data_IF_726816098242
#
_entry.id   IF_726816098242
#
_cell.length_a   1.000
_cell.length_b   1.000
_cell.length_c   1.000
_cell.angle_alpha   90.00
_cell.angle_beta   90.00
_cell.angle_gamma   90.00
#
_symmetry.space_group_name_H-M   'P 1'
#
loop_
_entity.id
_entity.type
_entity.pdbx_description
1 polymer ?
#
# COMPACT_ATOMS: atom_id res chain seq x y z
N UNK A 1 -27.80 38.30 -7.57
CA UNK A 1 -27.40 36.96 -7.49
C UNK A 1 -26.41 36.78 -6.47
N UNK A 2 -26.62 36.06 -5.48
CA UNK A 2 -25.97 35.30 -4.32
C UNK A 2 -25.06 34.16 -4.53
N UNK A 3 -24.03 34.38 -4.76
CA UNK A 3 -22.85 33.16 -4.94
C UNK A 3 -23.16 32.49 -3.46
N UNK A 4 -23.85 30.85 -3.81
CA UNK A 4 -23.66 29.58 -3.05
C UNK A 4 -21.73 29.68 -2.47
N UNK A 5 -22.23 29.88 -1.47
CA UNK A 5 -20.48 29.48 -0.62
C UNK A 5 -20.80 28.11 -0.18
N UNK A 6 -20.55 26.97 -0.57
CA UNK A 6 -20.12 25.84 -0.63
C UNK A 6 -19.20 25.71 0.25
N UNK A 7 -19.48 25.81 1.76
CA UNK A 7 -19.03 25.27 2.86
C UNK A 7 -18.43 24.26 2.70
N UNK A 8 -16.75 23.89 1.85
CA UNK A 8 -16.07 22.78 2.21
C UNK A 8 -15.75 22.24 3.68
N UNK A 9 -16.65 20.79 3.56
CA UNK A 9 -16.78 19.93 4.54
C UNK A 9 -15.29 19.65 5.01
N UNK A 10 -14.85 19.74 6.17
CA UNK A 10 -13.42 19.12 6.86
C UNK A 10 -13.41 17.80 6.76
N UNK A 11 -12.72 17.43 5.84
CA UNK A 11 -12.09 15.81 5.65
C UNK A 11 -11.04 15.20 6.28
N UNK A 12 -11.75 13.99 6.65
CA UNK A 12 -11.47 13.06 8.25
C UNK A 12 -10.33 12.75 7.81
N UNK A 13 -8.84 12.37 8.56
CA UNK A 13 -7.56 12.19 8.83
C UNK A 13 -7.59 11.06 8.22
N UNK A 14 -6.40 10.19 7.66
CA UNK A 14 -6.47 8.60 7.71
C UNK A 14 -6.53 8.24 9.34
N UNK A 15 -5.44 8.74 9.58
CA UNK A 15 -4.68 8.78 11.27
C UNK A 15 -5.60 9.01 12.30
N UNK A 16 -6.92 9.27 12.09
CA UNK A 16 -7.91 9.87 13.36
C UNK A 16 -9.02 8.33 12.82
N UNK A 17 -8.71 7.64 11.92
CA UNK A 17 -9.65 6.30 12.15
C UNK A 17 -9.11 4.99 13.22
N UNK A 18 -9.87 4.81 13.97
CA UNK A 18 -9.86 3.46 14.83
C UNK A 18 -9.89 2.66 13.67
N UNK A 19 -9.25 1.47 14.28
CA UNK A 19 -9.78 0.25 13.26
C UNK A 19 -11.11 -0.33 13.06
N UNK A 20 -11.94 -0.38 14.34
CA UNK A 20 -13.23 -0.65 13.81
C UNK A 20 -14.53 0.66 12.84
N UNK A 21 -13.57 1.85 12.85
CA UNK A 21 -14.19 2.83 12.08
C UNK A 21 -14.00 2.68 10.58
N UNK A 22 -12.58 2.39 10.45
CA UNK A 22 -12.01 1.83 8.92
C UNK A 22 -12.49 0.95 8.44
N UNK A 23 -12.86 -0.65 9.38
CA UNK A 23 -14.10 -1.78 8.86
C UNK A 23 -14.88 -1.49 8.36
N UNK A 24 -15.56 -0.23 9.29
CA UNK A 24 -17.39 0.12 8.85
C UNK A 24 -16.73 1.23 7.35
N UNK A 25 -16.15 1.82 7.70
CA UNK A 25 -15.79 2.87 6.44
C UNK A 25 -15.87 2.01 5.11
N UNK A 26 -14.95 0.77 5.51
CA UNK A 26 -15.14 0.04 3.85
C UNK A 26 -16.19 -1.17 4.12
N UNK A 27 -16.73 -0.91 4.65
CA UNK A 27 -18.10 -1.91 4.80
C UNK A 27 -17.73 -2.94 5.01
N UNK A 28 -16.49 -3.33 5.46
CA UNK A 28 -16.80 -5.17 6.13
C UNK A 28 -16.66 -5.43 7.50
N UNK A 29 -16.90 -6.62 7.68
CA UNK A 29 -17.06 -7.44 9.49
C UNK A 29 -16.14 -8.00 9.62
N UNK A 30 -15.12 -8.31 8.76
CA UNK A 30 -14.49 -9.77 8.72
C UNK A 30 -13.17 -9.55 7.59
N UNK A 31 -12.68 -9.93 7.36
CA UNK A 31 -11.20 -10.48 6.25
C UNK A 31 -11.49 -11.62 6.16
N UNK A 32 -10.92 -11.96 5.09
CA UNK A 32 -11.26 -13.40 4.13
C UNK A 32 -9.48 -13.46 4.09
N UNK A 33 -9.51 -14.54 4.04
CA UNK A 33 -7.76 -15.11 4.51
C UNK A 33 -7.20 -15.24 2.75
N UNK A 34 -5.90 -14.48 2.73
CA UNK A 34 -5.53 -14.29 1.27
C UNK A 34 -3.92 -15.32 1.87
N UNK A 35 -3.61 -16.24 0.60
CA UNK A 35 -2.71 -16.62 0.23
C UNK A 35 -2.35 -15.54 -0.99
N UNK A 36 -0.97 -14.68 -0.79
CA UNK A 36 -0.60 -14.02 -1.91
C UNK A 36 0.16 -15.16 -2.44
N UNK A 37 0.22 -16.22 -3.62
CA UNK A 37 1.40 -16.96 -4.27
C UNK A 37 2.35 -16.15 -4.70
N UNK A 38 3.15 -16.32 -4.98
CA UNK A 38 4.51 -16.32 -5.34
C UNK A 38 5.72 -16.95 -5.23
N UNK A 39 6.38 -17.67 -5.83
CA UNK A 39 7.42 -18.49 -6.10
C UNK A 39 8.99 -17.76 -5.23
N UNK A 40 9.54 -18.06 -4.34
CA UNK A 40 10.73 -17.78 -3.82
C UNK A 40 11.58 -16.61 -4.81
N UNK A 41 12.39 -15.97 -4.75
CA UNK A 41 13.13 -15.13 -5.79
C UNK A 41 14.20 -15.14 -4.63
N UNK A 42 15.75 -14.99 -5.71
CA UNK A 42 16.88 -15.11 -4.74
C UNK A 42 17.18 -13.56 -4.67
N UNK A 43 17.75 -13.21 -4.10
CA UNK A 43 18.21 -11.57 -4.07
C UNK A 43 18.61 -11.18 -5.20
N UNK A 44 18.93 -10.15 -5.98
CA UNK A 44 19.73 -9.71 -7.23
C UNK A 44 21.00 -9.66 -6.05
N UNK A 45 21.94 -9.14 -7.32
CA UNK A 45 22.67 -8.88 -6.65
C UNK A 45 23.28 -6.94 -6.14
N UNK A 46 22.04 -6.77 -7.10
CA UNK A 46 21.77 -4.98 -6.87
C UNK A 46 21.13 -4.88 -5.20
N UNK A 47 20.02 -5.48 -4.57
CA UNK A 47 19.58 -5.77 -3.67
C UNK A 47 20.56 -6.09 -2.58
N UNK A 48 21.43 -7.22 -2.82
CA UNK A 48 22.45 -8.02 -1.74
C UNK A 48 23.69 -6.32 -1.76
N UNK A 49 23.88 -5.79 -2.45
CA UNK A 49 25.02 -4.64 -2.36
C UNK A 49 24.29 -3.50 -1.77
N UNK A 50 23.16 -3.68 -1.76
CA UNK A 50 22.54 -2.44 -1.15
C UNK A 50 22.02 -2.33 0.06
N UNK A 51 22.25 -3.64 0.88
CA UNK A 51 21.30 -3.86 1.94
C UNK A 51 22.54 -4.38 2.64
N UNK A 52 23.79 -4.35 2.29
CA UNK A 52 25.24 -4.64 2.87
C UNK A 52 25.73 -3.23 3.30
N UNK A 53 25.12 -2.04 2.09
CA UNK A 53 25.55 -0.56 2.59
C UNK A 53 24.75 0.08 3.49
N UNK A 54 23.27 -0.17 3.86
CA UNK A 54 22.11 -0.49 4.86
C UNK A 54 22.71 -0.80 6.20
N UNK A 55 23.38 -1.63 6.19
CA UNK A 55 24.35 -1.96 7.72
C UNK A 55 24.81 -1.20 8.57
N UNK A 56 25.50 -0.19 7.30
CA UNK A 56 26.34 0.97 7.97
C UNK A 56 25.11 2.43 8.59
N UNK A 57 23.65 1.83 8.36
CA UNK A 57 22.60 3.31 9.72
C UNK A 57 22.30 2.55 10.62
N UNK A 58 21.87 2.98 11.31
CA UNK A 58 21.19 2.45 12.56
C UNK A 58 19.13 1.84 12.00
N UNK A 59 19.29 0.99 11.41
CA UNK A 59 18.00 -0.09 11.08
C UNK A 59 16.43 0.54 12.13
N UNK A 60 16.82 0.95 13.45
CA UNK A 60 15.88 1.31 14.03
C UNK A 60 14.98 3.04 13.46
N UNK A 61 16.33 3.38 13.13
CA UNK A 61 15.79 4.79 12.26
C UNK A 61 15.59 4.90 11.15
N UNK A 62 16.08 4.04 10.45
CA UNK A 62 16.28 3.97 9.17
C UNK A 62 15.05 3.40 8.25
N UNK A 63 13.85 2.66 9.31
CA UNK A 63 13.02 1.21 8.39
C UNK A 63 12.49 1.52 7.03
N UNK A 64 12.20 3.26 6.52
CA UNK A 64 11.92 2.96 5.31
C UNK A 64 13.16 3.00 3.85
N UNK A 65 14.49 3.26 4.47
CA UNK A 65 15.67 2.66 3.22
C UNK A 65 15.47 1.26 3.22
N UNK A 66 15.38 0.33 3.86
CA UNK A 66 14.94 -1.04 4.02
C UNK A 66 13.74 -1.39 3.15
N UNK A 67 12.74 -0.44 3.58
CA UNK A 67 11.33 -0.81 2.74
C UNK A 67 11.46 -0.40 1.45
N UNK A 68 12.31 0.96 0.95
CA UNK A 68 12.60 1.25 -0.27
C UNK A 68 13.69 0.17 -1.12
N UNK A 69 14.54 -0.44 -0.51
CA UNK A 69 15.29 -1.46 -1.13
C UNK A 69 14.67 -2.73 -1.49
N UNK A 70 13.62 -3.45 -0.55
CA UNK A 70 12.59 -4.25 -0.71
C UNK A 70 11.52 -3.92 -1.76
N UNK A 71 10.84 -2.85 -1.68
CA UNK A 71 10.11 -2.28 -3.04
C UNK A 71 10.84 -2.42 -4.53
N UNK A 72 11.95 -1.57 -4.15
CA UNK A 72 12.55 -1.11 -5.50
C UNK A 72 13.08 -2.27 -6.55
N UNK A 73 13.46 -4.13 -5.43
CA UNK A 73 13.47 -4.92 -6.24
C UNK A 73 12.47 -6.18 -6.24
N UNK A 74 11.57 -5.78 -5.53
CA UNK A 74 10.03 -5.90 -6.09
C UNK A 74 9.17 -5.60 -7.42
N UNK A 75 9.55 -4.15 -7.10
CA UNK A 75 9.16 -3.62 -8.87
C UNK A 75 9.90 -3.80 -9.86
N UNK A 76 11.11 -4.50 -10.13
CA UNK A 76 11.99 -4.62 -11.25
C UNK A 76 10.59 -5.33 -12.19
N UNK A 77 10.04 -6.08 -12.06
CA UNK A 77 9.15 -6.92 -12.99
C UNK A 77 8.27 -6.10 -13.50
N UNK A 78 7.81 -4.89 -12.57
CA UNK A 78 6.45 -3.94 -13.03
C UNK A 78 6.32 -3.03 -13.68
N UNK A 79 6.86 -2.89 -14.84
CA UNK A 79 8.02 -1.51 -15.47
C UNK A 79 6.85 -0.80 -15.67
N UNK A 80 5.77 -0.88 -15.25
CA UNK A 80 4.55 0.03 -16.18
C UNK A 80 3.94 0.64 -14.70
N UNK A 81 4.51 0.31 -13.65
CA UNK A 81 4.28 0.59 -12.22
C UNK A 81 5.46 2.00 -11.85
N UNK A 82 4.88 2.86 -10.99
CA UNK A 82 6.15 3.71 -10.02
C UNK A 82 5.32 3.68 -8.50
N UNK A 83 6.25 3.78 -7.72
CA UNK A 83 6.28 3.89 -6.20
C UNK A 83 6.47 5.53 -6.00
N UNK A 84 5.22 6.39 -5.39
CA UNK A 84 5.60 7.64 -4.83
C UNK A 84 5.92 7.58 -3.41
N UNK A 85 6.69 8.22 -3.13
CA UNK A 85 6.95 7.83 -1.51
C UNK A 85 6.15 9.18 -0.86
N UNK A 86 5.71 8.64 0.44
CA UNK A 86 5.52 10.26 0.76
C UNK A 86 3.99 11.23 0.52
N UNK A 87 3.17 10.35 -0.16
CA UNK A 87 2.35 10.60 -1.21
C UNK A 87 1.09 11.36 -0.54
N UNK A 88 0.70 12.18 -0.18
CA UNK A 88 -0.83 12.88 0.34
C UNK A 88 -2.04 11.96 -0.72
N UNK A 89 -3.04 11.56 0.24
CA UNK A 89 -3.79 11.08 -0.69
C UNK A 89 -5.49 10.77 -0.39
N UNK A 90 -5.71 11.34 -1.56
CA UNK A 90 -6.96 12.75 -1.14
C UNK A 90 -8.52 12.08 -1.55
N UNK A 91 -9.57 12.01 -0.97
CA UNK A 91 -10.89 10.97 -1.41
C UNK A 91 -11.80 12.74 -1.02
N UNK A 92 -13.05 12.38 -1.43
CA UNK A 92 -14.40 13.31 -1.12
C UNK A 92 -14.53 13.86 0.20
N UNK A 93 -14.24 12.73 1.44
CA UNK A 93 -14.66 13.04 2.64
C UNK A 93 -13.13 12.50 3.73
N UNK A 94 -12.24 12.01 2.70
CA UNK A 94 -11.07 11.63 3.99
C UNK A 94 -9.88 12.34 2.90
N UNK A 95 -8.90 12.07 4.25
CA UNK A 95 -7.43 12.36 3.34
C UNK A 95 -6.45 12.19 4.19
N UNK A 96 -5.15 11.31 3.95
CA UNK A 96 -3.95 11.28 4.57
C UNK A 96 -3.08 10.98 3.84
N UNK A 97 -1.89 10.70 4.57
CA UNK A 97 -0.51 10.59 3.38
C UNK A 97 0.05 9.11 3.53
N UNK A 98 0.03 8.48 2.70
CA UNK A 98 0.42 6.96 2.87
C UNK A 98 1.79 7.02 2.50
N UNK A 99 3.38 5.90 3.35
CA UNK A 99 4.37 5.70 2.85
C UNK A 99 4.56 5.43 1.59
N UNK A 100 3.57 4.67 0.92
CA UNK A 100 4.11 4.86 -0.97
C UNK A 100 2.94 4.54 -1.01
N UNK A 101 2.56 5.12 -2.38
CA UNK A 101 1.58 5.09 -3.48
C UNK A 101 2.13 4.12 -4.36
N UNK A 102 1.38 2.89 -5.10
CA UNK A 102 1.40 2.59 -6.08
C UNK A 102 0.41 2.74 -7.39
N UNK A 103 1.27 3.56 -8.13
CA UNK A 103 0.39 3.90 -9.44
C UNK A 103 1.39 3.55 -10.81
N UNK A 104 0.55 3.49 -12.12
CA UNK A 104 1.18 3.81 -13.52
C UNK A 104 2.39 4.79 -13.40
N UNK A 105 3.30 4.03 -14.17
CA UNK A 105 4.51 5.00 -14.19
C UNK A 105 4.33 6.41 -15.32
N UNK A 106 3.71 7.76 -14.62
CA UNK A 106 3.40 8.61 -15.30
C UNK A 106 4.28 9.63 -14.73
N UNK A 107 4.34 11.12 -14.91
CA UNK A 107 4.62 11.83 -14.44
C UNK A 107 4.05 12.31 -13.59
N UNK A 108 2.78 12.35 -13.19
CA UNK A 108 1.45 12.41 -12.31
C UNK A 108 0.99 11.32 -11.31
N UNK A 109 0.17 11.68 -10.45
CA UNK A 109 -0.31 10.59 -9.80
C UNK A 109 -1.79 10.63 -10.53
N UNK A 110 -2.26 9.26 -10.74
CA UNK A 110 -3.51 8.91 -11.29
C UNK A 110 -3.82 7.19 -11.49
N UNK A 111 -5.13 6.98 -11.11
CA UNK A 111 -5.69 5.84 -11.02
C UNK A 111 -4.60 4.76 -9.76
N UNK A 112 -4.16 5.28 -8.57
CA UNK A 112 -3.72 4.56 -7.75
C UNK A 112 -4.23 3.24 -7.87
N UNK A 113 -3.45 2.54 -7.87
CA UNK A 113 -3.50 0.73 -7.62
C UNK A 113 -3.26 -0.07 -6.59
N UNK A 114 -2.36 0.46 -5.76
CA UNK A 114 -2.29 0.24 -4.08
C UNK A 114 -1.23 1.39 -3.36
N UNK A 115 -1.85 1.00 -2.44
CA UNK A 115 -1.05 1.89 -0.91
C UNK A 115 -0.13 1.19 -0.18
N UNK A 116 1.11 1.50 0.44
CA UNK A 116 1.68 0.74 1.50
C UNK A 116 1.85 1.95 2.80
N UNK A 117 1.50 1.35 3.89
CA UNK A 117 1.85 2.05 5.04
C UNK A 117 2.51 1.89 6.24
N UNK A 118 3.50 2.38 6.53
CA UNK A 118 4.83 2.69 7.52
C UNK A 118 3.82 2.15 8.66
N UNK A 119 4.10 1.19 9.78
CA UNK A 119 3.84 0.95 10.84
C UNK A 119 4.65 1.58 11.51
N UNK A 120 3.67 2.68 12.64
CA UNK A 120 4.57 3.63 13.59
C UNK A 120 4.27 3.19 14.97
N UNK A 121 5.23 2.90 16.27
CA UNK A 121 5.28 2.47 17.19
C UNK A 121 4.87 0.78 17.42
N UNK A 122 4.99 -0.02 16.22
CA UNK A 122 4.27 -1.73 16.24
C UNK A 122 2.85 -1.68 16.39
N UNK A 123 2.35 -0.24 15.92
CA UNK A 123 0.82 -0.34 16.25
C UNK A 123 0.03 -0.48 14.77
N UNK A 124 -0.08 -2.25 14.46
CA UNK A 124 0.05 -2.63 12.95
C UNK A 124 -1.83 -2.55 12.76
N UNK A 125 -2.41 -2.19 14.12
CA UNK A 125 -4.13 -2.32 14.19
C UNK A 125 -4.48 -0.67 13.84
N UNK A 126 -2.94 0.04 13.95
CA UNK A 126 -3.70 1.57 13.56
C UNK A 126 -3.02 1.65 11.92
N UNK A 127 -1.97 0.74 11.73
CA UNK A 127 -1.54 0.73 10.25
C UNK A 127 -2.18 0.11 9.00
N UNK A 128 -3.06 -0.92 9.61
CA UNK A 128 -4.13 -1.35 8.92
C UNK A 128 -5.70 -0.38 8.88
N UNK A 129 -5.73 0.23 9.87
CA UNK A 129 -7.35 1.02 9.49
C UNK A 129 -6.77 2.07 8.63
N UNK A 130 -5.34 2.80 8.44
CA UNK A 130 -4.93 3.58 7.30
C UNK A 130 -4.56 3.05 6.66
N UNK A 131 -4.17 1.73 6.07
CA UNK A 131 -4.66 1.06 4.71
C UNK A 131 -5.44 0.50 4.49
N UNK A 132 -6.79 0.19 5.12
CA UNK A 132 -8.27 0.15 4.43
C UNK A 132 -8.48 1.33 3.81
N UNK A 133 -8.70 2.59 4.62
CA UNK A 133 -9.38 3.29 4.46
C UNK A 133 -8.23 4.21 2.78
N UNK A 134 -7.11 3.89 2.88
CA UNK A 134 -6.49 4.01 1.86
C UNK A 134 -6.63 3.37 0.60
N UNK A 135 -6.57 2.08 0.77
CA UNK A 135 -7.27 0.90 -0.45
C UNK A 135 -8.43 1.91 -0.95
N UNK A 136 -9.60 2.11 -0.18
CA UNK A 136 -10.82 2.74 -0.45
C UNK A 136 -10.74 4.07 -0.89
N UNK A 137 -9.92 4.55 -0.91
CA UNK A 137 -9.90 5.82 -1.84
C UNK A 137 -9.14 5.74 -3.07
N UNK A 138 -8.09 5.03 -2.93
CA UNK A 138 -7.59 4.26 -4.18
C UNK A 138 -8.45 3.88 -5.19
N UNK A 139 -9.75 2.91 -5.01
CA UNK A 139 -10.55 2.46 -5.24
C UNK A 139 -11.56 3.18 -6.09
N UNK A 140 -11.56 4.47 -5.13
CA UNK A 140 -12.64 5.11 -5.60
C UNK A 140 -11.87 6.23 -6.63
N UNK A 141 -10.32 6.65 -6.44
CA UNK A 141 -10.26 7.71 -7.31
C UNK A 141 -9.91 6.71 -8.74
N UNK A 142 -9.21 5.81 -8.38
CA UNK A 142 -9.50 4.51 -10.03
C UNK A 142 -10.69 4.45 -10.52
N UNK A 143 -11.96 4.19 -9.56
CA UNK A 143 -13.66 3.88 -10.38
C UNK A 143 -13.51 5.51 -11.25
N UNK A 144 -13.09 6.42 -10.67
CA UNK A 144 -13.56 7.99 -11.61
C UNK A 144 -13.05 7.61 -12.75
N UNK A 145 -12.03 6.77 -13.21
CA UNK A 145 -11.56 6.53 -14.32
C UNK A 145 -12.15 5.27 -15.49
N UNK A 146 -13.63 5.25 -14.53
CA UNK A 146 -14.66 4.03 -15.61
C UNK A 146 -13.92 2.67 -15.31
N UNK A 147 -13.16 2.55 -14.75
CA UNK A 147 -13.20 0.80 -14.41
C UNK A 147 -12.66 0.78 -12.79
N UNK A 148 -13.88 -0.57 -12.50
CA UNK A 148 -13.85 -0.50 -11.50
C UNK A 148 -12.89 -2.32 -11.35
N UNK A 149 -11.76 -2.28 -10.54
CA UNK A 149 -10.54 -3.15 -10.51
C UNK A 149 -10.58 -2.77 -9.22
N UNK A 150 -9.90 -4.28 -8.66
CA UNK A 150 -9.13 -4.53 -7.62
C UNK A 150 -8.15 -3.67 -7.01
N UNK A 151 -7.94 -3.30 -5.63
CA UNK A 151 -7.12 -2.56 -5.22
C UNK A 151 -6.30 -3.08 -4.09
N UNK A 152 -5.06 -2.88 -4.01
CA UNK A 152 -3.86 -3.58 -3.20
C UNK A 152 -3.11 -3.06 -1.79
N UNK A 153 -3.14 -3.28 -0.64
CA UNK A 153 -2.55 -2.76 0.39
C UNK A 153 -1.61 -3.48 1.36
N UNK A 154 -1.23 -3.12 1.85
CA UNK A 154 0.52 -3.23 2.62
C UNK A 154 0.85 -2.50 3.54
N UNK A 155 1.39 -3.19 4.73
CA UNK A 155 1.71 -2.44 5.77
C UNK A 155 2.89 -2.95 6.40
N UNK A 156 3.72 -2.30 6.83
CA UNK A 156 5.12 -2.80 7.07
C UNK A 156 5.90 -2.26 8.07
N UNK A 157 6.44 -2.65 9.32
CA UNK A 157 6.98 -2.09 9.50
C UNK A 157 9.14 -1.54 9.76
N UNK A 158 8.80 -2.47 8.31
CA UNK A 158 10.58 -2.45 7.18
C UNK A 158 10.86 -4.48 7.54
N UNK A 159 10.60 -4.77 8.80
CA UNK A 159 11.00 -6.31 9.15
C UNK A 159 9.82 -7.73 8.43
N UNK A 160 8.48 -6.86 8.97
CA UNK A 160 7.22 -7.37 8.34
C UNK A 160 6.14 -6.95 8.06
N UNK A 161 5.57 -7.96 6.94
CA UNK A 161 5.21 -7.28 6.35
C UNK A 161 3.64 -8.01 5.87
N UNK A 162 2.51 -7.17 5.87
CA UNK A 162 1.38 -7.67 5.66
C UNK A 162 0.29 -7.49 4.26
N UNK A 163 -0.50 -8.07 3.71
CA UNK A 163 -0.79 -7.51 2.10
C UNK A 163 -2.41 -8.01 2.48
N UNK A 164 -2.61 -7.11 1.46
CA UNK A 164 -4.23 -6.73 1.65
C UNK A 164 -5.22 -7.02 0.01
N UNK A 165 -6.19 -7.17 -0.29
CA UNK A 165 -6.73 -7.09 -1.35
C UNK A 165 -8.15 -6.59 -1.01
N UNK A 166 -8.46 -5.71 -1.86
CA UNK A 166 -9.62 -5.29 -1.49
C UNK A 166 -10.40 -5.07 -3.12
N UNK A 167 -11.16 -6.61 -3.39
CA UNK A 167 -11.94 -6.74 -4.53
C UNK A 167 -12.88 -5.63 -4.91
N UNK A 168 -12.99 -5.49 -6.22
CA UNK A 168 -14.03 -4.54 -7.08
C UNK A 168 -15.37 -4.90 -5.96
N UNK A 169 -16.19 -5.90 -6.04
CA UNK A 169 -16.99 -6.04 -5.00
C UNK A 169 -17.03 -5.64 -3.62
N UNK A 170 -15.92 -5.10 -3.13
CA UNK A 170 -15.93 -4.71 -1.73
C UNK A 170 -15.52 -5.72 -0.52
N UNK A 171 -15.10 -6.40 -0.60
CA UNK A 171 -14.89 -7.43 -0.43
C UNK A 171 -12.94 -7.29 0.16
N UNK A 172 -12.87 -7.92 1.36
CA UNK A 172 -11.43 -7.47 1.95
C UNK A 172 -10.66 -8.87 2.10
N UNK A 173 -9.53 -8.93 2.00
CA UNK A 173 -8.85 -10.15 2.45
C UNK A 173 -7.29 -10.05 2.42
N UNK A 174 -6.90 -10.39 3.66
CA UNK A 174 -5.64 -10.48 4.34
C UNK A 174 -4.59 -11.30 4.45
N UNK A 175 -3.25 -11.52 4.58
CA UNK A 175 -2.51 -11.79 4.46
C UNK A 175 -1.93 -12.25 5.92
N UNK A 176 -0.51 -13.11 5.73
CA UNK A 176 -0.01 -13.26 6.97
C UNK A 176 1.37 -12.55 7.10
N UNK A 177 1.59 -12.53 8.65
CA UNK A 177 2.96 -11.60 7.88
C UNK A 177 4.04 -12.20 7.36
N UNK A 178 4.88 -11.27 6.98
CA UNK A 178 5.70 -12.34 6.00
C UNK A 178 6.99 -11.46 6.33
N UNK A 179 8.40 -12.43 7.03
CA UNK A 179 9.51 -11.34 7.64
C UNK A 179 10.45 -11.39 6.52
N UNK A 180 11.14 -10.53 6.86
CA UNK A 180 12.92 -10.11 6.51
C UNK A 180 13.64 -11.83 6.61
N UNK A 181 13.32 -12.11 7.33
CA UNK A 181 14.18 -13.59 7.81
C UNK A 181 13.86 -14.78 6.45
N UNK A 182 12.95 -14.66 5.84
CA UNK A 182 12.64 -15.09 4.81
C UNK A 182 12.44 -14.38 3.53
N UNK A 183 13.35 -13.66 3.29
CA UNK A 183 13.40 -12.65 2.42
C UNK A 183 13.14 -12.99 0.51
N UNK A 184 13.57 -14.23 0.40
CA UNK A 184 13.01 -14.74 -0.56
C UNK A 184 11.61 -15.02 -1.44
N UNK A 185 11.10 -15.31 0.17
CA UNK A 185 9.75 -15.85 -0.01
C UNK A 185 8.72 -14.57 -0.39
N UNK A 186 9.25 -13.14 1.21
CA UNK A 186 8.84 -12.16 1.21
C UNK A 186 8.74 -11.27 -0.52
N UNK A 187 10.14 -11.22 -1.56
CA UNK A 187 10.48 -10.95 -2.32
C UNK A 187 9.52 -11.64 -3.63
N UNK A 188 9.09 -12.79 -3.41
CA UNK A 188 8.10 -13.43 -4.22
C UNK A 188 6.86 -13.12 -3.93
N UNK A 189 6.09 -13.01 -2.81
CA UNK A 189 5.00 -12.39 -2.71
C UNK A 189 5.00 -10.64 -2.39
N UNK A 190 5.68 -10.05 -3.01
CA UNK A 190 6.29 -8.39 -2.95
C UNK A 190 5.99 -8.28 -4.75
N UNK A 191 7.10 -9.04 -5.53
CA UNK A 191 7.27 -9.07 -6.95
C UNK A 191 5.18 -9.92 -7.60
N UNK A 192 4.50 -10.75 -6.79
CA UNK A 192 3.60 -10.87 -6.96
C UNK A 192 2.12 -10.02 -7.12
N UNK A 193 2.57 -9.08 -5.61
CA UNK A 193 1.53 -7.94 -5.57
C UNK A 193 1.40 -7.03 -6.45
N UNK A 194 3.34 -6.42 -7.02
CA UNK A 194 2.86 -5.33 -7.68
C UNK A 194 2.76 -6.06 -9.33
N UNK A 195 3.02 -7.40 -9.67
CA UNK A 195 2.48 -8.13 -11.09
C UNK A 195 1.20 -8.07 -10.42
N UNK A 196 0.06 -7.84 -9.79
CA UNK A 196 -1.80 -8.33 -9.75
C UNK A 196 -1.70 -6.70 -10.01
N UNK A 197 -1.12 -5.63 -9.37
CA UNK A 197 -1.43 -3.88 -9.82
C UNK A 197 -1.52 -3.86 -11.20
N UNK A 198 -0.18 -4.20 -11.51
CA UNK A 198 0.08 -3.75 -13.16
C UNK A 198 -0.75 -4.72 -14.01
N UNK A 199 -1.76 -5.51 -13.73
CA UNK A 199 -2.45 -6.20 -14.45
C UNK A 199 -3.95 -5.74 -14.33
N UNK A 200 -4.45 -5.24 -13.20
CA UNK A 200 -4.93 -3.93 -13.23
C UNK A 200 -5.60 -2.68 -14.10
N UNK A 201 -4.12 -2.52 -15.19
CA UNK A 201 -4.33 -1.32 -15.71
C UNK A 201 -4.69 -1.37 -17.18
N UNK A 202 -4.76 -3.44 -17.50
CA UNK A 202 -5.14 -3.48 -18.82
C UNK A 202 -4.13 -3.75 -19.71
#
# INVERSE_FOLDING_TARGET
>A
MTALQTTEVAKRRFSSFTYSEAMRYVNIADFKRWRVEGNPIPLSNFLRQRLERLQRFDWASSKDLLVDAICEEGLEYANRLKIWKGTTLEGEDVLGQVSYLVAPRRAYVEAPLACIVGVKDDDFKQATAQCLVGMRTCQRATGLSGKLVDVYGAITNGEGWKFYRMEANGEVSESLLSGIEELPILLGRLQSFFALCERSLG
#
